data_IF_348080986799
#
_entry.id   IF_348080986799
#
_cell.length_a   1.000
_cell.length_b   1.000
_cell.length_c   1.000
_cell.angle_alpha   90.00
_cell.angle_beta   90.00
_cell.angle_gamma   90.00
#
_symmetry.space_group_name_H-M   'P 1'
#
loop_
_entity.id
_entity.type
_entity.pdbx_description
1 polymer ?
#
# COMPACT_ATOMS: atom_id res chain seq x y z
N UNK A 1 -4.84 22.34 11.72
CA UNK A 1 -6.10 22.43 12.01
C UNK A 1 -6.54 22.36 12.99
N UNK A 2 -7.52 23.77 13.68
CA UNK A 2 -8.43 23.74 15.05
C UNK A 2 -9.12 22.05 15.17
N UNK A 3 -8.83 21.70 16.11
CA UNK A 3 -9.70 20.34 16.45
C UNK A 3 -11.25 19.95 17.03
N UNK A 4 -11.86 21.54 16.59
CA UNK A 4 -12.89 21.95 17.47
C UNK A 4 -14.45 21.89 16.38
N UNK A 5 -14.36 20.81 15.65
CA UNK A 5 -15.44 20.31 14.45
C UNK A 5 -15.64 18.65 14.55
N UNK A 6 -15.31 17.80 14.86
CA UNK A 6 -15.32 16.15 14.75
C UNK A 6 -16.23 16.32 14.63
N UNK A 7 -17.85 16.97 13.82
CA UNK A 7 -19.04 16.34 13.72
C UNK A 7 -19.63 15.23 13.30
N UNK A 8 -20.62 14.43 14.04
CA UNK A 8 -20.72 12.94 13.15
C UNK A 8 -21.82 12.60 11.82
N UNK A 9 -22.28 14.37 11.68
CA UNK A 9 -23.23 14.51 10.75
C UNK A 9 -22.56 15.31 8.92
N UNK A 10 -20.70 14.89 9.47
CA UNK A 10 -20.41 15.77 8.37
C UNK A 10 -19.76 13.83 7.49
N UNK A 11 -20.97 13.75 6.49
CA UNK A 11 -20.39 12.18 6.10
C UNK A 11 -19.70 12.70 4.86
N UNK A 12 -19.78 13.57 3.91
CA UNK A 12 -19.17 14.26 3.18
C UNK A 12 -17.50 13.77 3.24
N UNK A 13 -16.98 14.70 4.57
CA UNK A 13 -15.72 14.76 5.00
C UNK A 13 -15.70 13.36 5.39
N UNK A 14 -16.31 12.17 5.58
CA UNK A 14 -16.11 10.82 6.10
C UNK A 14 -15.82 9.74 4.87
N UNK A 15 -16.37 10.85 3.83
CA UNK A 15 -16.29 9.63 2.27
C UNK A 15 -15.14 10.08 1.75
N UNK A 16 -15.03 11.39 1.59
CA UNK A 16 -14.39 12.11 0.51
C UNK A 16 -12.75 12.31 1.15
N UNK A 17 -13.04 12.49 2.84
CA UNK A 17 -11.84 13.18 3.31
C UNK A 17 -11.46 14.80 3.15
N UNK A 18 -9.83 15.65 3.08
CA UNK A 18 -9.81 16.44 2.94
C UNK A 18 -8.90 16.35 1.36
N UNK A 19 -8.99 15.31 0.76
CA UNK A 19 -8.26 15.50 -0.34
C UNK A 19 -8.92 15.60 -1.85
N UNK A 20 -8.23 16.02 -2.68
CA UNK A 20 -8.56 16.11 -3.78
C UNK A 20 -9.59 15.08 -4.68
N UNK A 21 -10.78 15.34 -5.03
CA UNK A 21 -11.24 14.41 -5.88
C UNK A 21 -10.51 13.57 -7.22
N UNK A 22 -9.57 14.34 -7.64
CA UNK A 22 -8.58 13.78 -8.60
C UNK A 22 -7.87 12.88 -8.46
N UNK A 23 -7.49 12.92 -7.02
CA UNK A 23 -6.57 11.97 -6.37
C UNK A 23 -6.92 10.82 -6.23
N UNK A 24 -8.38 10.45 -6.03
CA UNK A 24 -9.18 8.96 -6.02
C UNK A 24 -9.06 8.51 -7.24
N UNK A 25 -8.88 9.10 -8.58
CA UNK A 25 -8.51 8.89 -9.92
C UNK A 25 -6.96 8.37 -10.11
N UNK A 26 -6.09 9.09 -9.42
CA UNK A 26 -4.70 8.50 -9.20
C UNK A 26 -4.75 7.40 -8.96
N UNK A 27 -5.27 6.90 -7.28
CA UNK A 27 -4.82 5.89 -6.25
C UNK A 27 -5.69 4.83 -7.27
N UNK A 28 -6.55 4.58 -8.11
CA UNK A 28 -6.83 3.76 -8.81
C UNK A 28 -5.86 3.20 -9.34
N UNK A 29 -5.18 4.52 -10.54
CA UNK A 29 -3.59 3.82 -11.53
C UNK A 29 -2.70 3.24 -10.16
N UNK A 30 -2.69 3.96 -8.70
CA UNK A 30 -1.39 3.84 -8.43
C UNK A 30 -1.91 2.06 -7.60
N UNK A 31 -2.95 1.70 -7.36
CA UNK A 31 -3.97 0.79 -6.71
C UNK A 31 -3.58 -0.72 -7.98
N UNK A 32 -3.32 -0.17 -9.24
CA UNK A 32 -3.35 -1.16 -10.30
C UNK A 32 -1.98 -1.66 -10.58
N UNK A 33 -0.87 -0.75 -10.54
CA UNK A 33 0.30 -1.00 -10.04
C UNK A 33 0.77 -1.69 -8.93
N UNK A 34 0.50 -1.28 -7.58
CA UNK A 34 0.91 -2.15 -6.30
C UNK A 34 0.45 -3.38 -6.65
N UNK A 35 -1.00 -3.53 -6.87
CA UNK A 35 -1.35 -5.17 -7.47
C UNK A 35 -0.23 -5.73 -7.88
N UNK A 36 0.53 -5.26 -9.57
CA UNK A 36 1.23 -5.90 -10.31
C UNK A 36 2.72 -6.08 -9.18
N UNK A 37 3.16 -5.03 -8.74
CA UNK A 37 4.27 -5.19 -8.24
C UNK A 37 4.11 -6.73 -6.78
N UNK A 38 2.62 -6.35 -6.61
CA UNK A 38 3.08 -7.53 -5.06
C UNK A 38 2.98 -8.81 -5.83
N UNK A 39 1.92 -8.89 -6.93
CA UNK A 39 2.03 -10.46 -7.78
C UNK A 39 3.58 -10.73 -7.89
N UNK A 40 4.20 -9.79 -8.64
CA UNK A 40 5.43 -9.87 -9.25
C UNK A 40 6.39 -10.40 -8.39
N UNK A 41 6.38 -9.69 -7.20
CA UNK A 41 7.57 -9.85 -5.73
C UNK A 41 6.64 -11.40 -5.13
N UNK A 42 5.70 -11.60 -4.92
CA UNK A 42 4.98 -13.17 -4.39
C UNK A 42 5.78 -14.10 -5.64
N UNK A 43 5.36 -13.54 -6.59
CA UNK A 43 6.27 -14.69 -7.47
C UNK A 43 7.39 -15.17 -7.38
N UNK A 44 8.25 -13.98 -7.36
CA UNK A 44 9.71 -14.22 -7.28
C UNK A 44 10.16 -14.69 -6.29
N UNK A 45 9.23 -14.42 -5.01
CA UNK A 45 9.47 -15.36 -3.29
C UNK A 45 8.87 -16.86 -3.51
N UNK A 46 8.56 -17.57 -4.46
CA UNK A 46 8.61 -18.24 -5.29
C UNK A 46 9.33 -19.80 -5.06
N UNK A 47 9.36 -19.90 -3.62
CA UNK A 47 9.23 -21.14 -2.84
C UNK A 47 8.14 -22.20 -2.94
N UNK A 48 8.55 -23.38 -4.06
CA UNK A 48 7.32 -24.64 -4.52
C UNK A 48 6.79 -24.44 -3.73
N UNK A 49 4.92 -24.57 -3.44
CA UNK A 49 4.01 -25.59 -2.67
C UNK A 49 4.31 -26.67 -1.69
N UNK A 50 5.02 -26.51 -0.86
CA UNK A 50 5.65 -27.56 0.22
C UNK A 50 5.15 -26.94 1.68
N UNK A 51 3.61 -26.73 1.64
CA UNK A 51 2.54 -26.29 2.64
C UNK A 51 3.13 -25.46 3.66
N UNK A 52 3.98 -25.00 3.88
CA UNK A 52 4.41 -23.41 5.06
C UNK A 52 5.16 -22.14 4.37
N UNK A 53 4.60 -21.16 4.42
CA UNK A 53 5.29 -19.85 4.41
C UNK A 53 6.52 -20.18 5.46
N UNK A 54 7.50 -19.69 5.16
CA UNK A 54 9.05 -20.01 6.03
C UNK A 54 8.33 -18.27 7.17
N UNK A 55 8.81 -18.19 7.94
CA UNK A 55 8.64 -17.13 9.17
C UNK A 55 9.16 -16.10 8.04
N UNK A 56 9.94 -15.99 7.53
CA UNK A 56 10.81 -15.14 6.59
C UNK A 56 10.17 -14.60 5.36
N UNK A 57 9.63 -15.69 4.96
CA UNK A 57 8.24 -15.02 3.75
C UNK A 57 7.17 -14.31 4.12
N UNK A 58 6.50 -14.80 5.34
CA UNK A 58 5.33 -14.16 6.19
C UNK A 58 5.84 -12.61 6.41
N UNK A 59 7.27 -12.45 6.60
CA UNK A 59 7.02 -11.36 7.41
C UNK A 59 8.28 -10.45 6.21
N UNK A 60 8.16 -10.76 4.80
CA UNK A 60 8.47 -10.33 3.60
C UNK A 60 6.90 -10.02 3.24
N UNK A 61 6.07 -10.73 2.82
CA UNK A 61 4.85 -10.05 2.62
C UNK A 61 4.24 -9.38 3.40
N UNK A 62 4.27 -9.55 4.94
CA UNK A 62 3.62 -8.25 6.27
C UNK A 62 4.20 -7.42 6.01
N UNK A 63 5.42 -6.68 5.31
CA UNK A 63 6.06 -5.46 4.96
C UNK A 63 5.95 -4.88 3.70
N UNK A 64 5.94 -6.04 2.88
CA UNK A 64 5.68 -5.16 1.55
C UNK A 64 3.89 -4.76 1.91
N UNK A 65 3.17 -5.35 2.52
CA UNK A 65 1.42 -4.99 2.55
C UNK A 65 1.59 -3.58 3.42
N UNK A 66 2.45 -3.60 4.15
CA UNK A 66 2.29 -2.09 5.29
C UNK A 66 2.63 -1.03 4.70
N UNK A 67 4.02 -1.40 3.87
CA UNK A 67 4.79 -0.62 2.80
C UNK A 67 3.69 0.24 1.67
N UNK A 68 3.35 -0.60 1.20
CA UNK A 68 2.38 -0.15 0.12
C UNK A 68 1.01 0.45 0.45
N UNK A 69 0.23 0.45 1.48
CA UNK A 69 -0.38 1.11 2.01
C UNK A 69 -0.68 2.51 1.84
N UNK A 70 0.66 3.41 2.35
CA UNK A 70 1.38 4.53 2.68
C UNK A 70 0.98 5.14 1.07
N UNK A 71 1.68 5.08 0.31
CA UNK A 71 1.43 5.51 -1.09
C UNK A 71 0.32 5.88 -1.68
N UNK A 72 -0.63 4.55 -1.07
CA UNK A 72 -1.92 4.63 -1.90
C UNK A 72 -2.74 5.55 -1.18
N UNK A 73 -2.65 5.78 0.22
CA UNK A 73 -3.51 7.10 1.22
C UNK A 73 -3.13 8.04 1.26
N UNK A 74 -1.93 8.38 1.03
CA UNK A 74 -1.45 9.97 0.90
C UNK A 74 -0.82 10.14 -0.27
N UNK A 75 -1.59 11.33 -0.58
CA UNK A 75 -1.31 11.81 -2.04
C UNK A 75 0.16 12.58 -1.61
N UNK A 76 0.96 13.08 -0.79
CA UNK A 76 2.37 13.85 -0.26
C UNK A 76 3.59 12.65 -1.23
N UNK A 77 3.04 11.18 -0.93
CA UNK A 77 3.85 10.12 -0.89
C UNK A 77 3.66 9.05 -2.31
N UNK A 78 4.89 9.15 -2.69
CA UNK A 78 4.97 8.22 -4.64
C UNK A 78 5.46 6.98 -4.39
N UNK A 79 5.44 6.12 -4.90
CA UNK A 79 5.73 4.71 -4.82
C UNK A 79 6.73 4.33 -5.18
N UNK A 80 8.19 5.59 -5.07
CA UNK A 80 9.51 5.16 -5.17
C UNK A 80 9.67 4.64 -4.11
N UNK A 81 9.81 4.88 -2.35
CA UNK A 81 10.40 4.44 -1.37
C UNK A 81 9.75 2.70 -1.06
N UNK A 82 8.27 2.28 -1.56
CA UNK A 82 7.99 1.34 -1.69
C UNK A 82 8.64 0.35 -2.58
N UNK A 83 9.16 0.57 -3.43
CA UNK A 83 9.48 -0.03 -4.51
C UNK A 83 11.14 -0.52 -4.30
N UNK A 84 11.95 0.44 -3.45
CA UNK A 84 13.20 -0.10 -2.88
C UNK A 84 12.78 -1.01 -1.89
N UNK A 85 12.34 -1.06 -1.11
CA UNK A 85 11.53 -1.20 0.15
C UNK A 85 11.37 -3.12 -0.80
N UNK A 86 10.87 -3.63 -1.54
CA UNK A 86 9.96 -4.36 -1.96
C UNK A 86 11.40 -5.00 -2.56
N UNK A 87 12.34 -3.77 -3.48
CA UNK A 87 13.85 -4.86 -4.16
C UNK A 87 14.37 -5.20 -2.53
N UNK A 88 14.38 -4.56 -2.10
CA UNK A 88 15.81 -4.25 -0.71
C UNK A 88 15.62 -6.08 -0.54
N UNK A 89 13.89 -6.52 0.07
CA UNK A 89 13.41 -7.89 0.62
C UNK A 89 13.44 -8.61 -0.63
N UNK A 90 13.21 -8.54 -1.67
CA UNK A 90 13.70 -9.73 -2.60
C UNK A 90 15.12 -9.99 -2.93
N UNK A 91 15.77 -8.80 -2.59
CA UNK A 91 17.64 -9.63 -2.81
C UNK A 91 18.10 -10.17 -1.09
N UNK A 92 17.35 -10.45 -0.03
CA UNK A 92 17.73 -10.89 0.97
C UNK A 92 17.32 -12.43 0.55
#
# INVERSE_FOLDING_TARGET
MKQDEIVLSDIARLAFGQNPSMFLLEVIGRAVICFVLIIVALRLLGRRVASQYTLFELSAVVTMAGTMGVPLLDDKRGLLPPLVIITSLLAL
#
